data_IF_908598013731
#
_entry.id   IF_908598013731
#
_cell.length_a   1.000
_cell.length_b   1.000
_cell.length_c   1.000
_cell.angle_alpha   90.00
_cell.angle_beta   90.00
_cell.angle_gamma   90.00
#
_symmetry.space_group_name_H-M   'P 1'
#
loop_
_entity.id
_entity.type
_entity.pdbx_description
1 polymer ?
#
# COMPACT_ATOMS: atom_id res chain seq x y z
N UNK A 1 3.53 50.10 -37.95
CA UNK A 1 3.85 49.00 -37.04
C UNK A 1 3.32 49.33 -35.43
N UNK A 2 2.61 48.56 -34.77
CA UNK A 2 2.32 48.47 -34.01
C UNK A 2 3.25 48.18 -32.68
N UNK A 3 3.79 48.69 -31.91
CA UNK A 3 4.77 48.15 -30.57
C UNK A 3 4.80 46.78 -30.70
N UNK A 4 6.51 46.03 -31.20
CA UNK A 4 6.60 44.71 -30.51
C UNK A 4 6.92 45.06 -29.37
N UNK A 5 6.25 44.00 -28.36
CA UNK A 5 6.06 44.26 -26.75
C UNK A 5 7.76 44.78 -25.95
N UNK A 6 8.43 43.62 -26.84
CA UNK A 6 9.81 43.02 -26.68
C UNK A 6 10.92 43.19 -27.39
N UNK A 7 12.09 43.81 -27.35
CA UNK A 7 13.02 44.19 -28.80
C UNK A 7 14.27 44.24 -27.79
N UNK A 8 14.90 43.20 -28.09
CA UNK A 8 16.49 42.91 -27.01
C UNK A 8 17.62 43.09 -27.70
N UNK A 9 17.50 43.08 -29.27
CA UNK A 9 18.87 43.46 -29.98
C UNK A 9 19.54 42.07 -30.39
N UNK A 10 19.04 40.54 -29.75
CA UNK A 10 19.69 40.08 -30.04
C UNK A 10 19.08 38.30 -31.07
N UNK A 11 19.51 37.26 -31.62
CA UNK A 11 19.11 36.32 -31.94
C UNK A 11 18.33 34.90 -31.20
N UNK A 12 18.29 35.19 -29.71
CA UNK A 12 18.31 33.79 -29.16
C UNK A 12 16.63 33.76 -28.33
N UNK A 13 16.05 32.91 -28.31
CA UNK A 13 14.77 32.31 -27.24
C UNK A 13 14.41 32.43 -26.49
N UNK A 14 15.99 32.16 -25.70
CA UNK A 14 16.00 31.86 -24.12
C UNK A 14 16.00 32.37 -23.19
N UNK A 15 15.86 33.87 -23.59
CA UNK A 15 15.67 34.65 -22.87
C UNK A 15 14.85 35.20 -22.38
N UNK A 16 14.79 36.85 -21.63
CA UNK A 16 13.43 37.53 -22.11
C UNK A 16 12.25 37.82 -23.35
N UNK A 17 13.36 37.85 -23.94
CA UNK A 17 12.66 38.03 -25.49
C UNK A 17 12.82 37.13 -26.82
N UNK A 18 11.70 36.74 -27.25
CA UNK A 18 11.50 35.68 -28.04
C UNK A 18 12.23 36.26 -29.22
N UNK A 19 12.69 35.19 -30.62
CA UNK A 19 13.01 35.99 -31.97
C UNK A 19 11.60 36.28 -32.67
N UNK A 20 10.20 35.83 -32.04
CA UNK A 20 9.38 36.59 -32.78
C UNK A 20 8.53 37.71 -32.36
N UNK A 21 10.32 38.22 -31.30
CA UNK A 21 9.68 40.16 -30.55
C UNK A 21 8.40 39.69 -29.52
N UNK A 22 7.92 38.49 -28.63
CA UNK A 22 7.12 38.42 -27.87
C UNK A 22 7.80 38.25 -26.14
N UNK A 23 7.35 38.59 -25.46
CA UNK A 23 7.80 38.06 -24.09
C UNK A 23 7.97 36.51 -23.94
N UNK A 24 9.06 36.39 -23.82
CA UNK A 24 9.12 34.83 -22.79
C UNK A 24 7.92 34.43 -22.24
N UNK A 25 7.18 33.54 -22.42
CA UNK A 25 5.91 33.19 -21.60
C UNK A 25 6.26 31.50 -21.57
N UNK A 26 5.75 30.68 -19.94
CA UNK A 26 5.83 29.41 -20.27
C UNK A 26 4.82 28.91 -21.08
N UNK A 27 5.55 27.59 -21.69
CA UNK A 27 4.22 27.12 -22.62
C UNK A 27 4.68 27.58 -23.94
N UNK A 28 5.66 28.11 -24.54
CA UNK A 28 5.96 28.86 -25.26
C UNK A 28 7.11 27.85 -26.22
N UNK A 29 7.51 26.88 -25.78
CA UNK A 29 8.15 26.03 -26.21
C UNK A 29 9.88 26.10 -26.16
N UNK A 30 10.42 27.34 -25.77
CA UNK A 30 12.11 27.72 -25.63
C UNK A 30 12.23 27.44 -24.04
N UNK A 31 13.09 26.54 -23.70
CA UNK A 31 13.44 27.23 -21.87
C UNK A 31 13.96 28.87 -21.42
N UNK A 32 13.45 29.41 -21.02
CA UNK A 32 14.31 30.64 -20.76
C UNK A 32 15.03 30.36 -19.54
N UNK A 33 16.00 30.99 -20.15
CA UNK A 33 17.33 30.57 -18.79
C UNK A 33 17.28 31.07 -17.44
N UNK A 34 17.67 30.47 -16.35
CA UNK A 34 17.08 31.34 -15.10
C UNK A 34 15.95 31.70 -14.54
N UNK A 35 15.09 31.29 -15.63
CA UNK A 35 13.50 31.74 -15.38
C UNK A 35 13.03 30.35 -14.98
N UNK A 36 12.58 29.47 -15.74
CA UNK A 36 12.21 28.21 -15.72
C UNK A 36 13.24 26.77 -16.23
N UNK A 37 12.71 25.73 -15.45
CA UNK A 37 13.23 24.81 -15.66
C UNK A 37 13.26 23.67 -16.91
N UNK A 38 11.98 23.99 -17.13
CA UNK A 38 11.81 23.36 -18.50
C UNK A 38 10.96 23.69 -19.44
N UNK A 39 10.53 23.41 -20.28
CA UNK A 39 9.47 24.12 -21.11
C UNK A 39 8.91 23.11 -22.52
N UNK A 40 7.80 22.26 -22.44
CA UNK A 40 8.06 21.41 -23.09
C UNK A 40 6.60 21.74 -24.36
N UNK A 41 6.38 23.06 -24.48
CA UNK A 41 5.21 23.71 -25.39
C UNK A 41 4.33 23.03 -25.24
N UNK A 42 3.41 21.94 -24.27
CA UNK A 42 2.35 21.30 -23.86
C UNK A 42 1.84 22.11 -22.74
N UNK A 43 0.46 21.68 -22.51
CA UNK A 43 -0.74 22.06 -21.23
C UNK A 43 -0.92 20.43 -20.53
N UNK A 44 0.25 19.49 -20.46
CA UNK A 44 0.02 18.58 -19.41
C UNK A 44 0.53 18.81 -18.70
N UNK A 45 0.34 18.69 -17.21
CA UNK A 45 1.03 18.21 -16.09
C UNK A 45 1.82 16.94 -16.31
N UNK A 46 1.49 16.13 -16.57
CA UNK A 46 1.58 14.37 -16.47
C UNK A 46 2.69 13.50 -17.50
N UNK A 47 3.58 14.67 -17.80
CA UNK A 47 4.79 14.59 -18.46
C UNK A 47 5.99 15.36 -17.74
N UNK A 48 7.15 15.54 -18.11
CA UNK A 48 8.34 16.08 -17.50
C UNK A 48 8.51 17.38 -17.45
N UNK A 49 7.19 17.75 -17.91
CA UNK A 49 7.10 19.05 -17.76
C UNK A 49 6.21 20.15 -17.24
N UNK A 50 5.97 20.43 -15.94
CA UNK A 50 4.68 21.09 -15.27
C UNK A 50 3.97 22.28 -16.33
N UNK A 51 2.71 22.38 -16.41
CA UNK A 51 2.39 23.85 -17.21
C UNK A 51 3.09 25.06 -16.40
N UNK A 52 3.93 24.88 -14.87
CA UNK A 52 4.48 25.97 -14.52
C UNK A 52 5.63 26.02 -14.69
N UNK A 53 6.26 25.58 -15.73
CA UNK A 53 7.72 25.40 -16.33
C UNK A 53 8.78 24.88 -14.83
N UNK A 54 8.13 24.18 -14.24
CA UNK A 54 8.86 23.42 -13.12
C UNK A 54 9.24 21.62 -13.90
N UNK A 55 10.25 21.13 -13.67
CA UNK A 55 10.33 19.61 -13.56
C UNK A 55 8.90 19.05 -12.98
N UNK A 56 8.62 17.70 -13.16
CA UNK A 56 8.00 17.18 -12.72
C UNK A 56 8.58 15.98 -11.70
N UNK A 57 8.10 16.39 -10.01
CA UNK A 57 8.79 15.51 -9.21
C UNK A 57 7.57 15.16 -8.34
N UNK A 58 7.78 13.64 -7.87
CA UNK A 58 6.93 13.28 -6.78
C UNK A 58 6.25 14.45 -6.05
N UNK A 59 5.20 14.44 -5.18
CA UNK A 59 4.82 15.01 -4.35
C UNK A 59 3.96 17.01 -5.10
N UNK A 60 4.18 16.65 -6.38
CA UNK A 60 4.06 17.72 -7.34
C UNK A 60 2.12 17.85 -7.43
N UNK A 61 1.51 17.18 -7.10
CA UNK A 61 0.37 16.87 -6.86
C UNK A 61 -0.74 16.09 -8.76
N UNK A 62 0.59 15.93 -9.28
CA UNK A 62 0.10 15.28 -10.52
C UNK A 62 0.62 13.84 -10.91
N UNK A 63 -0.04 12.64 -11.40
CA UNK A 63 0.78 11.54 -11.13
C UNK A 63 1.15 11.56 -12.75
N UNK A 64 2.47 11.30 -12.95
CA UNK A 64 3.45 11.27 -14.36
C UNK A 64 3.65 9.98 -14.43
N UNK A 65 4.10 9.59 -15.49
CA UNK A 65 4.59 8.48 -16.33
C UNK A 65 5.74 7.63 -15.07
N UNK A 66 5.16 6.32 -14.53
CA UNK A 66 6.08 5.91 -13.44
C UNK A 66 5.78 6.10 -12.22
N UNK A 67 5.13 6.98 -12.11
CA UNK A 67 4.71 7.02 -10.72
C UNK A 67 3.44 5.78 -10.11
N UNK A 68 3.44 5.70 -9.07
CA UNK A 68 1.78 4.46 -8.54
C UNK A 68 0.93 6.05 -8.21
N UNK A 69 1.55 6.70 -7.51
CA UNK A 69 0.70 7.49 -6.69
C UNK A 69 1.16 9.21 -6.76
N UNK A 70 0.75 9.86 -6.79
CA UNK A 70 1.03 11.59 -6.03
C UNK A 70 -0.10 12.09 -5.23
N UNK A 71 0.14 12.59 -4.21
CA UNK A 71 -0.66 13.20 -3.03
C UNK A 71 -0.27 14.70 -2.90
N UNK A 72 0.52 15.65 -3.62
CA UNK A 72 0.68 16.65 -3.70
C UNK A 72 1.80 16.93 -2.44
N UNK A 73 2.35 16.07 -1.65
CA UNK A 73 3.35 16.20 -0.56
C UNK A 73 4.47 15.18 -1.04
N UNK A 74 5.62 15.45 0.09
CA UNK A 74 6.82 14.37 0.33
C UNK A 74 6.76 13.48 1.77
N UNK A 75 5.48 13.49 2.26
CA UNK A 75 5.22 12.76 3.52
C UNK A 75 5.50 11.37 3.33
N UNK A 76 6.37 10.67 4.16
CA UNK A 76 5.56 8.88 4.25
C UNK A 76 4.43 8.82 4.93
N UNK A 77 3.61 7.61 4.50
CA UNK A 77 2.53 7.63 5.69
C UNK A 77 1.37 7.97 5.35
N UNK A 78 0.80 7.91 4.03
CA UNK A 78 -0.57 8.59 4.08
C UNK A 78 -1.33 8.06 2.86
N UNK A 79 -0.74 7.17 2.34
CA UNK A 79 -0.22 5.66 1.55
C UNK A 79 0.19 5.87 0.08
N UNK A 80 0.60 7.40 -0.16
CA UNK A 80 1.58 7.42 -0.78
C UNK A 80 2.88 8.06 -0.55
N UNK A 81 3.90 7.36 -0.94
CA UNK A 81 5.64 7.62 -0.46
C UNK A 81 5.90 8.31 -1.37
N UNK A 82 7.04 9.18 0.03
CA UNK A 82 7.43 10.12 -0.76
C UNK A 82 8.54 10.04 -2.03
N UNK A 83 8.46 9.32 -2.55
CA UNK A 83 8.87 8.53 -4.01
C UNK A 83 7.59 8.02 -4.89
N UNK A 84 6.78 8.37 -4.76
CA UNK A 84 5.33 7.98 -5.94
C UNK A 84 5.02 6.19 -6.13
N UNK A 85 5.89 5.92 -4.56
CA UNK A 85 5.35 4.36 -4.60
C UNK A 85 4.06 3.98 -3.65
N UNK A 86 3.58 2.81 -3.84
CA UNK A 86 2.64 2.50 -2.79
C UNK A 86 2.91 1.38 -1.71
N UNK A 87 2.57 1.72 -0.56
CA UNK A 87 3.29 0.57 0.41
C UNK A 87 2.05 -0.86 -0.38
N UNK A 88 2.72 -1.99 0.30
CA UNK A 88 1.42 -2.89 0.54
C UNK A 88 0.25 -3.22 1.43
N UNK A 89 -0.63 -2.82 1.27
CA UNK A 89 -1.84 -2.78 2.18
C UNK A 89 -1.95 -3.46 3.18
N UNK A 90 -2.42 -3.39 4.14
CA UNK A 90 -2.54 -4.36 5.49
C UNK A 90 -4.29 -4.27 6.20
N UNK A 91 -5.21 -5.03 5.93
CA UNK A 91 -6.44 -4.72 7.23
C UNK A 91 -6.80 -5.75 7.59
N UNK A 92 -7.24 -5.83 8.87
CA UNK A 92 -8.23 -6.64 9.85
C UNK A 92 -9.35 -6.66 9.35
N UNK A 93 -10.14 -8.01 8.80
CA UNK A 93 -11.66 -8.05 8.96
C UNK A 93 -12.49 -7.50 9.70
N UNK A 94 -13.69 -6.71 9.41
CA UNK A 94 -14.78 -6.08 10.13
C UNK A 94 -15.68 -7.07 10.50
N UNK A 95 -15.55 -8.17 9.45
CA UNK A 95 -16.18 -9.37 10.12
C UNK A 95 -15.55 -11.03 10.41
N UNK A 96 -16.27 -11.68 10.87
CA UNK A 96 -15.51 -13.12 11.41
C UNK A 96 -16.24 -14.14 11.01
N UNK A 97 -15.37 -15.37 10.81
CA UNK A 97 -15.68 -16.85 10.34
C UNK A 97 -14.97 -17.71 11.34
N UNK A 98 -15.53 -19.02 11.16
CA UNK A 98 -15.51 -19.76 11.89
C UNK A 98 -14.06 -20.32 11.23
N UNK A 99 -13.38 -21.47 11.68
CA UNK A 99 -12.21 -22.12 11.12
C UNK A 99 -12.32 -22.88 10.01
N UNK A 100 -13.24 -22.96 9.32
CA UNK A 100 -14.27 -23.45 7.88
C UNK A 100 -14.06 -22.84 7.43
N UNK A 101 -12.78 -22.30 6.56
CA UNK A 101 -12.74 -20.94 5.89
C UNK A 101 -12.95 -21.40 3.81
N UNK A 102 -12.18 -22.71 3.74
CA UNK A 102 -12.72 -23.50 2.42
C UNK A 102 -11.01 -23.78 2.33
N UNK A 103 -10.33 -23.50 3.11
CA UNK A 103 -8.64 -23.83 3.14
C UNK A 103 -8.39 -22.76 2.55
N UNK A 104 -6.89 -22.32 1.56
CA UNK A 104 -6.64 -21.44 1.82
C UNK A 104 -6.96 -20.35 0.53
N UNK A 105 -7.38 -21.37 -0.47
CA UNK A 105 -8.32 -20.89 -1.50
C UNK A 105 -9.53 -19.72 -1.23
N UNK A 106 -10.28 -20.51 -0.27
CA UNK A 106 -11.61 -20.04 0.66
C UNK A 106 -11.23 -18.64 1.46
N UNK A 107 -9.84 -18.45 2.09
CA UNK A 107 -9.81 -17.54 3.28
C UNK A 107 -9.21 -16.38 1.98
N UNK A 108 -8.17 -16.55 0.92
CA UNK A 108 -8.37 -15.95 -0.09
C UNK A 108 -9.30 -14.93 -0.22
N UNK A 109 -10.29 -15.70 -1.17
CA UNK A 109 -11.65 -15.17 -1.43
C UNK A 109 -12.18 -14.53 -0.34
N UNK A 110 -12.56 -14.66 0.70
CA UNK A 110 -12.64 -14.09 1.42
C UNK A 110 -12.44 -12.74 2.15
N UNK A 111 -11.01 -12.56 1.76
CA UNK A 111 -10.03 -10.99 1.96
C UNK A 111 -10.38 -10.62 0.54
N UNK A 112 -10.54 -10.95 -0.40
CA UNK A 112 -10.84 -10.54 -1.84
C UNK A 112 -12.40 -9.62 -1.50
N UNK A 113 -13.25 -10.26 -1.04
CA UNK A 113 -15.00 -10.35 -1.01
C UNK A 113 -14.92 -8.74 0.08
N UNK A 114 -13.82 -8.93 1.23
CA UNK A 114 -13.71 -7.49 1.82
C UNK A 114 -12.92 -6.22 1.24
N UNK A 115 -12.09 -7.01 0.52
CA UNK A 115 -11.46 -5.55 -0.14
C UNK A 115 -12.22 -4.97 -1.14
N UNK A 116 -12.73 -5.84 -1.62
CA UNK A 116 -14.31 -5.19 -2.40
C UNK A 116 -15.35 -4.50 -1.96
N UNK A 117 -15.54 -5.19 -0.80
CA UNK A 117 -17.00 -4.22 0.16
C UNK A 117 -15.58 -2.93 0.49
N UNK A 118 -14.81 -2.45 0.78
CA UNK A 118 -14.18 -1.78 1.05
C UNK A 118 -13.48 -0.58 -0.48
N UNK A 119 -13.86 -0.88 -1.38
CA UNK A 119 -13.57 -0.37 -2.94
C UNK A 119 -12.15 -0.54 -2.94
N UNK A 120 -11.31 -1.13 -2.59
CA UNK A 120 -9.44 -1.28 -1.93
C UNK A 120 -8.67 -1.62 -3.75
N UNK A 121 -9.97 -2.03 -4.38
CA UNK A 121 -8.80 -2.88 -5.88
C UNK A 121 -8.15 -3.39 -5.65
N UNK A 122 -6.79 -4.07 -6.47
CA UNK A 122 -5.72 -4.85 -6.57
C UNK A 122 -6.10 -6.58 -5.78
N UNK A 123 -5.51 -7.46 -5.69
CA UNK A 123 -5.55 -8.68 -5.31
C UNK A 123 -5.17 -8.95 -3.89
N UNK A 124 -5.55 -9.38 -3.33
CA UNK A 124 -4.91 -9.88 -2.02
C UNK A 124 -5.82 -11.42 -1.60
N UNK A 125 -4.96 -11.30 -0.16
CA UNK A 125 -4.75 -13.06 0.68
C UNK A 125 -4.58 -12.85 1.46
N UNK A 126 -5.41 -14.00 2.74
CA UNK A 126 -5.06 -13.95 3.73
C UNK A 126 -3.47 -14.46 4.62
N UNK A 127 -3.47 -13.75 5.51
CA UNK A 127 -2.28 -14.53 6.42
C UNK A 127 -2.69 -15.54 7.13
N UNK A 128 -2.41 -16.37 6.45
CA UNK A 128 -2.87 -17.64 6.76
C UNK A 128 -2.00 -19.23 6.53
N UNK A 129 -1.63 -20.10 7.17
CA UNK A 129 -0.81 -21.43 6.59
C UNK A 129 -1.84 -23.11 6.76
N UNK A 130 -1.24 -23.40 6.43
CA UNK A 130 -1.50 -24.74 5.58
C UNK A 130 -0.35 -25.91 5.53
N UNK A 131 0.39 -26.20 6.74
CA UNK A 131 1.17 -26.86 6.58
C UNK A 131 2.79 -26.17 5.25
N UNK A 132 3.07 -26.77 3.99
CA UNK A 132 3.80 -25.98 2.92
C UNK A 132 3.42 -25.10 2.58
N UNK A 133 1.94 -24.72 2.25
CA UNK A 133 1.33 -23.49 2.00
C UNK A 133 1.24 -22.56 2.94
N UNK A 134 2.63 -20.96 2.93
CA UNK A 134 2.39 -20.47 4.05
C UNK A 134 3.07 -19.10 3.58
N UNK A 135 2.60 -18.17 3.86
CA UNK A 135 2.75 -16.51 3.63
C UNK A 135 4.52 -16.39 3.25
N UNK A 136 5.27 -16.77 3.99
CA UNK A 136 6.57 -16.88 2.97
C UNK A 136 7.08 -17.86 1.78
N UNK A 137 6.38 -18.68 1.79
CA UNK A 137 6.35 -19.08 -0.08
C UNK A 137 5.36 -18.35 -0.50
N UNK A 138 4.09 -17.84 -0.21
CA UNK A 138 3.18 -17.58 -1.02
C UNK A 138 2.80 -15.83 -1.18
N UNK A 139 3.37 -14.79 -0.78
CA UNK A 139 3.03 -13.59 -0.55
C UNK A 139 4.08 -13.09 -1.72
N UNK A 140 3.79 -12.05 -1.95
CA UNK A 140 4.39 -11.09 -3.23
C UNK A 140 4.92 -10.18 -2.31
N UNK A 141 6.44 -9.72 -2.34
CA UNK A 141 6.85 -9.04 -0.85
C UNK A 141 6.85 -7.60 -1.23
N UNK A 142 6.90 -6.68 -0.13
CA UNK A 142 6.99 -5.58 -0.66
C UNK A 142 8.49 -5.56 -1.14
N UNK A 143 8.60 -4.29 -2.35
CA UNK A 143 9.89 -3.49 -2.69
C UNK A 143 9.54 -2.28 -2.00
N UNK A 144 8.28 -1.82 -1.06
CA UNK A 144 8.26 -0.62 -0.20
C UNK A 144 8.76 -0.86 1.01
N UNK A 145 7.14 -0.98 1.66
CA UNK A 145 6.63 -1.08 2.90
C UNK A 145 5.18 -1.72 2.98
N UNK A 146 5.02 -1.84 4.36
CA UNK A 146 3.72 -2.27 4.75
C UNK A 146 2.76 -1.91 5.67
N UNK A 147 1.64 -1.05 5.26
CA UNK A 147 0.82 -0.05 5.88
C UNK A 147 -0.44 -0.52 6.11
N UNK A 148 -0.94 -0.13 7.11
CA UNK A 148 -2.60 -0.16 7.43
C UNK A 148 -3.32 0.55 6.13
N UNK A 149 -4.78 0.87 5.97
CA UNK A 149 -5.28 1.23 4.94
C UNK A 149 -5.53 2.99 5.73
N UNK A 150 -5.01 3.54 7.14
CA UNK A 150 -5.11 4.60 7.84
C UNK A 150 -3.79 5.17 7.34
N UNK A 151 -2.74 4.71 6.50
CA UNK A 151 -1.73 4.97 6.15
C UNK A 151 -0.66 4.72 7.27
N UNK A 152 -0.72 4.06 8.60
CA UNK A 152 0.08 4.04 9.49
C UNK A 152 1.16 2.46 8.85
N UNK A 153 2.28 3.12 9.32
CA UNK A 153 3.43 1.60 8.63
C UNK A 153 3.29 0.68 9.70
N UNK A 154 3.39 -0.57 9.34
CA UNK A 154 2.98 -2.30 10.00
C UNK A 154 4.53 -2.43 10.72
N UNK A 155 5.66 -2.14 9.19
CA UNK A 155 6.73 -3.01 8.97
C UNK A 155 7.79 -2.35 7.25
N UNK A 156 8.85 -1.93 7.62
CA UNK A 156 9.85 -1.39 6.32
C UNK A 156 9.49 -2.80 5.38
N UNK A 157 9.84 -3.39 5.59
CA UNK A 157 9.76 -4.61 5.11
C UNK A 157 9.88 -6.22 4.95
N UNK A 158 9.89 -7.29 4.58
CA UNK A 158 9.46 -8.56 4.55
C UNK A 158 10.07 -9.02 5.76
N UNK A 159 11.80 -8.83 5.95
CA UNK A 159 12.33 -9.33 6.62
C UNK A 159 11.71 -8.43 8.62
N UNK A 160 11.34 -7.57 8.41
CA UNK A 160 11.10 -6.74 9.74
C UNK A 160 9.29 -7.37 9.86
N UNK A 161 8.55 -7.42 8.86
CA UNK A 161 7.08 -7.97 9.17
C UNK A 161 7.45 -9.63 9.61
N UNK A 162 8.47 -10.17 9.52
CA UNK A 162 8.84 -11.32 10.05
C UNK A 162 9.67 -11.56 11.10
N UNK A 163 10.28 -10.21 11.85
CA UNK A 163 11.06 -10.17 12.76
C UNK A 163 10.98 -10.87 14.39
N UNK A 164 9.73 -11.29 14.58
CA UNK A 164 8.90 -10.89 15.77
C UNK A 164 8.19 -9.86 16.29
N UNK A 165 8.23 -8.39 15.53
CA UNK A 165 7.45 -7.23 15.89
C UNK A 165 6.96 -6.77 14.68
N UNK A 166 6.36 -5.84 14.69
CA UNK A 166 5.48 -5.29 14.52
C UNK A 166 5.88 -3.57 14.94
N UNK A 167 5.95 -2.22 13.66
CA UNK A 167 6.01 -1.00 14.17
C UNK A 167 4.77 -0.81 14.83
N UNK A 168 3.57 -1.21 14.02
CA UNK A 168 1.69 -0.87 14.74
C UNK A 168 1.23 -2.08 14.57
N UNK A 169 -0.37 -2.11 15.01
CA UNK A 169 -0.29 -3.37 15.40
C UNK A 169 -1.41 -3.22 14.08
N UNK A 170 -1.93 -4.35 13.67
CA UNK A 170 -2.94 -4.62 12.17
C UNK A 170 -4.22 -3.93 12.65
N UNK A 171 -4.80 -2.86 13.27
CA UNK A 171 -6.18 -2.85 14.09
C UNK A 171 -7.28 -2.26 13.26
N UNK A 172 -6.91 -1.84 11.73
CA UNK A 172 -7.92 -1.31 10.93
C UNK A 172 -8.05 -2.06 9.73
N UNK A 173 -10.17 -1.94 10.06
CA UNK A 173 -10.59 -2.41 8.89
C UNK A 173 -10.61 -2.31 7.39
N UNK A 174 -10.99 -2.73 6.38
CA UNK A 174 -11.19 -2.68 4.77
C UNK A 174 -11.85 -1.25 4.71
N UNK A 175 -12.41 -0.36 5.76
CA UNK A 175 -13.26 0.77 5.18
C UNK A 175 -12.07 1.99 5.91
N UNK A 176 -11.05 1.66 6.60
CA UNK A 176 -9.76 2.36 7.74
C UNK A 176 -10.55 2.86 8.72
N UNK A 177 -11.60 2.24 9.18
CA UNK A 177 -12.23 2.53 10.55
C UNK A 177 -10.83 1.28 11.59
N UNK A 178 -10.67 1.83 12.47
CA UNK A 178 -9.99 1.16 13.49
C UNK A 178 -11.47 0.30 14.38
N UNK A 179 -10.60 -1.11 14.43
CA UNK A 179 -11.08 -2.06 15.19
C UNK A 179 -10.84 -2.08 16.54
N UNK A 180 -12.22 -2.74 16.81
CA UNK A 180 -11.61 -3.26 18.58
C UNK A 180 -10.77 -4.60 18.48
N UNK A 181 -10.55 -4.40 19.50
CA UNK A 181 -9.34 -6.22 20.12
C UNK A 181 -10.49 -7.21 19.57
N UNK A 182 -9.66 -8.16 18.56
CA UNK A 182 -10.37 -9.50 18.56
C UNK A 182 -9.19 -10.16 18.07
N UNK A 183 -9.39 -11.49 18.12
CA UNK A 183 -8.68 -12.79 17.75
C UNK A 183 -8.86 -12.50 15.94
N UNK A 184 -7.38 -13.21 15.40
CA UNK A 184 -7.58 -13.47 14.12
C UNK A 184 -7.07 -15.22 13.63
N UNK A 185 -7.67 -15.71 12.68
CA UNK A 185 -7.33 -16.97 12.44
C UNK A 185 -5.70 -16.42 11.80
N UNK A 186 -4.73 -17.50 12.17
CA UNK A 186 -3.55 -17.57 11.28
C UNK A 186 -2.67 -18.52 11.30
N UNK A 187 -2.75 -19.57 12.02
CA UNK A 187 -1.78 -20.92 12.31
C UNK A 187 -0.52 -20.95 11.50
N UNK A 188 -0.04 -19.45 11.50
CA UNK A 188 1.19 -18.81 11.11
C UNK A 188 1.84 -18.28 11.94
N UNK A 189 3.68 -18.37 11.99
CA UNK A 189 4.53 -18.09 13.21
C UNK A 189 4.78 -16.81 12.63
N UNK A 190 5.98 -15.90 13.47
CA UNK A 190 6.51 -15.28 13.10
C UNK A 190 6.93 -14.79 12.10
N UNK A 191 7.61 -15.79 11.55
CA UNK A 191 8.42 -16.07 10.29
C UNK A 191 7.83 -16.51 9.08
N UNK A 192 6.59 -16.68 9.09
CA UNK A 192 5.99 -16.31 7.87
C UNK A 192 5.62 -17.89 7.88
N UNK A 193 6.45 -18.91 8.40
CA UNK A 193 5.89 -20.41 8.11
C UNK A 193 5.04 -20.76 8.64
N UNK A 194 4.30 -22.19 8.57
CA UNK A 194 3.35 -23.14 8.90
C UNK A 194 3.79 -23.58 10.28
N UNK A 195 2.85 -23.13 11.27
CA UNK A 195 2.58 -23.65 12.86
C UNK A 195 1.59 -25.12 12.67
N UNK A 196 1.89 -25.95 13.55
CA UNK A 196 0.74 -27.86 13.53
C UNK A 196 -0.31 -26.99 13.08
N UNK A 197 -1.31 -26.31 14.24
CA UNK A 197 -2.72 -25.75 14.61
C UNK A 197 -3.51 -24.92 13.39
N UNK A 198 -3.89 -25.37 12.65
CA UNK A 198 -4.60 -24.78 11.69
C UNK A 198 -5.84 -25.31 10.87
N UNK A 199 -6.85 -26.09 12.24
CA UNK A 199 -8.37 -26.40 11.39
C UNK A 199 -8.13 -27.66 10.42
N UNK A 200 -7.50 -28.55 10.40
CA UNK A 200 -7.34 -29.47 9.39
C UNK A 200 -7.39 -28.75 8.09
N UNK A 201 -6.70 -27.73 8.09
CA UNK A 201 -6.39 -26.80 6.79
C UNK A 201 -7.43 -26.37 6.17
N UNK A 202 -7.85 -25.30 7.41
CA UNK A 202 -9.16 -24.64 7.03
C UNK A 202 -10.39 -24.88 6.58
N UNK A 203 -10.27 -26.10 6.41
CA UNK A 203 -11.78 -27.43 6.25
C UNK A 203 -13.04 -27.14 7.08
N UNK A 204 -12.46 -27.25 8.25
CA UNK A 204 -13.57 -27.71 9.50
C UNK A 204 -13.73 -26.61 10.41
N UNK A 205 -15.40 -26.73 11.39
CA UNK A 205 -15.93 -25.88 12.22
C UNK A 205 -15.81 -26.71 13.56
N UNK A 206 -15.05 -27.86 13.33
CA UNK A 206 -15.59 -28.51 14.60
C UNK A 206 -15.05 -27.78 16.22
N UNK A 207 -16.04 -28.65 16.82
CA UNK A 207 -16.09 -28.23 18.56
C UNK A 207 -15.05 -28.95 19.13
N UNK A 208 -14.19 -29.98 18.52
CA UNK A 208 -13.78 -30.65 19.82
C UNK A 208 -12.38 -31.41 18.83
N UNK A 209 -11.39 -30.61 19.86
CA UNK A 209 -9.83 -31.29 19.55
C UNK A 209 -9.35 -30.64 18.46
N UNK A 210 -9.93 -30.18 17.33
CA UNK A 210 -9.32 -29.20 16.40
C UNK A 210 -9.30 -28.07 16.46
N UNK A 211 -8.30 -27.49 16.71
CA UNK A 211 -7.50 -26.56 17.26
C UNK A 211 -6.90 -25.63 15.67
N UNK A 212 -6.76 -24.27 15.50
CA UNK A 212 -6.57 -22.97 14.99
C UNK A 212 -5.60 -22.11 16.20
N UNK A 213 -4.43 -21.95 15.34
CA UNK A 213 -3.54 -20.96 15.84
C UNK A 213 -3.91 -19.44 15.46
N UNK A 214 -4.10 -18.30 16.35
CA UNK A 214 -4.85 -17.49 16.49
C UNK A 214 -3.75 -16.25 16.75
N UNK A 215 -4.00 -14.70 16.18
CA UNK A 215 -3.29 -14.21 16.79
C UNK A 215 -4.30 -12.93 16.92
N UNK A 216 -3.60 -11.47 17.31
CA UNK A 216 -4.02 -10.58 17.93
C UNK A 216 -4.22 -9.12 17.34
N UNK A 217 -5.22 -8.55 17.04
CA UNK A 217 -4.84 -7.05 16.20
C UNK A 217 -4.48 -6.42 16.57
N UNK A 218 -4.20 -5.85 17.77
CA UNK A 218 -3.94 -4.95 18.89
C UNK A 218 -2.85 -5.23 19.32
N UNK A 219 -1.81 -6.82 19.11
CA UNK A 219 -0.38 -7.08 19.55
C UNK A 219 0.48 -6.28 18.22
N UNK A 220 1.49 -6.27 18.96
CA UNK A 220 2.82 -5.76 17.77
C UNK A 220 4.19 -6.65 18.33
N UNK A 221 4.41 -7.53 19.52
CA UNK A 221 5.19 -8.80 19.32
C UNK A 221 4.74 -9.60 19.00
N UNK A 222 5.27 -10.94 18.89
CA UNK A 222 4.82 -12.36 18.22
C UNK A 222 3.54 -12.43 18.29
N UNK A 223 2.43 -12.38 19.81
CA UNK A 223 1.28 -12.44 19.58
C UNK A 223 0.26 -12.20 18.44
N UNK A 224 0.72 -11.14 17.84
CA UNK A 224 0.24 -10.63 16.60
C UNK A 224 -0.34 -11.70 15.49
N UNK A 225 0.37 -12.71 15.20
CA UNK A 225 0.24 -13.94 14.23
C UNK A 225 0.19 -15.13 15.31
N UNK A 226 0.70 -15.39 16.49
CA UNK A 226 1.15 -17.05 16.99
C UNK A 226 0.92 -16.45 18.35
N UNK A 227 -0.09 -16.10 18.61
CA UNK A 227 -0.57 -15.74 20.57
C UNK A 227 0.29 -17.09 21.31
N UNK A 228 1.15 -17.02 22.25
CA UNK A 228 1.87 -18.10 23.13
C UNK A 228 0.96 -19.68 22.17
N UNK A 229 1.64 -20.50 21.65
CA UNK A 229 1.54 -21.72 21.41
C UNK A 229 0.66 -22.49 22.18
N UNK A 230 -0.04 -22.10 23.41
CA UNK A 230 -0.68 -22.74 24.21
C UNK A 230 -2.17 -22.01 23.49
N UNK A 231 -2.42 -21.46 23.34
CA UNK A 231 -3.56 -20.63 22.92
C UNK A 231 -4.62 -20.81 21.60
N UNK A 232 -4.24 -21.95 21.10
CA UNK A 232 -4.73 -22.91 19.53
C UNK A 232 -6.34 -22.50 20.31
N UNK A 233 -7.54 -21.47 19.75
CA UNK A 233 -8.63 -21.49 19.25
C UNK A 233 -9.32 -23.29 18.73
N UNK A 234 -10.52 -22.88 19.43
CA UNK A 234 -11.43 -24.14 18.65
C UNK A 234 -11.80 -23.46 17.36
N UNK A 235 -12.17 -24.93 16.38
CA UNK A 235 -12.48 -23.88 14.64
C UNK A 235 -13.58 -23.60 14.62
N UNK A 236 -14.60 -23.87 16.31
CA UNK A 236 -16.04 -23.30 16.25
C UNK A 236 -16.06 -21.79 16.30
N UNK A 237 -15.36 -21.20 16.84
CA UNK A 237 -14.88 -19.76 17.39
C UNK A 237 -15.28 -18.91 16.11
N UNK A 238 -15.35 -17.92 16.49
CA UNK A 238 -15.85 -16.91 15.28
C UNK A 238 -14.40 -15.85 15.53
N UNK A 239 -13.41 -15.48 14.45
CA UNK A 239 -12.09 -14.80 14.36
C UNK A 239 -11.97 -14.25 12.93
N UNK A 240 -11.35 -13.23 13.11
CA UNK A 240 -11.00 -12.47 12.13
C UNK A 240 -10.36 -13.14 11.40
N UNK A 241 -10.02 -11.93 9.90
CA UNK A 241 -8.43 -12.41 9.31
C UNK A 241 -7.73 -11.26 8.50
N UNK A 242 -6.30 -11.34 8.85
CA UNK A 242 -5.46 -10.05 7.92
C UNK A 242 -5.55 -10.60 6.48
N UNK A 243 -5.85 -9.55 5.67
CA UNK A 243 -6.05 -9.69 4.74
C UNK A 243 -4.40 -8.45 4.12
N UNK A 244 -3.71 -9.07 3.39
CA UNK A 244 -2.65 -8.28 3.09
C UNK A 244 -2.60 -8.35 0.99
N UNK A 245 -2.85 -7.07 0.42
CA UNK A 245 -2.54 -6.92 -0.62
C UNK A 245 -1.52 -7.75 -1.15
N UNK A 246 -1.49 -8.22 -2.72
CA UNK A 246 -0.43 -9.09 -3.40
C UNK A 246 -0.37 -8.40 -4.68
#
# INVERSE_FOLDING_TARGET
MPAKTCDDGNDSNTDACTNLCELAECGDGFVHAGVEACDDGNGSNTDACTNLCELAECGDGFVQAGEQCDDGNTADGDLCNANCTRPKRVFVTSISWNGNLGGIAGAKSKCQARAATGNLGGTWDAWISTGTNNPAGRFVKSTTRYARLDGVEIAQTWADLTDGTLDAPINVNEFGDMSPQADVWTGTADDGTSLSEHCNGWTTSSGLGVLGIEGRNNAVDFNWTARSLINASNCSTLQRLYCFEQ
#
